data_IF_455345585982
#
_entry.id   IF_455345585982
#
_cell.length_a   1.000
_cell.length_b   1.000
_cell.length_c   1.000
_cell.angle_alpha   90.00
_cell.angle_beta   90.00
_cell.angle_gamma   90.00
#
_symmetry.space_group_name_H-M   'P 1'
#
loop_
_entity.id
_entity.type
_entity.pdbx_description
1 polymer ?
#
# COMPACT_ATOMS: atom_id res chain seq x y z
N UNK A 1 -0.77 -8.34 -30.51
CA UNK A 1 -0.91 -8.53 -28.87
C UNK A 1 -0.08 -7.21 -28.42
N UNK A 2 -0.77 -6.05 -28.92
CA UNK A 2 -0.23 -4.91 -27.53
C UNK A 2 -1.09 -3.93 -27.50
N UNK A 3 -1.32 -3.61 -26.34
CA UNK A 3 -1.74 -2.46 -25.61
C UNK A 3 -0.58 -1.85 -24.89
N UNK A 4 0.43 -1.19 -25.40
CA UNK A 4 1.55 -0.53 -24.97
C UNK A 4 0.70 1.14 -25.32
N UNK A 5 -0.33 0.96 -24.27
CA UNK A 5 -1.25 2.19 -23.44
C UNK A 5 -0.44 2.71 -22.56
N UNK A 6 0.07 3.76 -22.75
CA UNK A 6 0.63 5.01 -21.71
C UNK A 6 1.04 4.62 -20.41
N UNK A 7 2.26 5.01 -19.33
CA UNK A 7 2.74 4.91 -18.54
C UNK A 7 1.79 6.38 -18.03
N UNK A 8 0.75 6.32 -17.94
CA UNK A 8 -0.23 7.26 -17.33
C UNK A 8 -0.27 6.56 -15.50
N UNK A 9 -0.23 7.36 -15.01
CA UNK A 9 0.25 6.99 -13.83
C UNK A 9 -1.64 6.32 -13.03
N UNK A 10 -1.61 5.29 -12.98
CA UNK A 10 -2.93 4.21 -12.68
C UNK A 10 -3.06 3.99 -11.24
N UNK A 11 -2.99 5.56 -10.37
CA UNK A 11 -3.15 5.26 -8.94
C UNK A 11 -4.44 5.94 -9.07
N UNK A 12 -5.04 5.34 -7.38
CA UNK A 12 -6.42 5.95 -7.59
C UNK A 12 -6.57 7.37 -6.72
N UNK A 13 -7.44 8.14 -7.41
CA UNK A 13 -7.34 9.44 -6.81
C UNK A 13 -7.36 9.52 -5.13
N UNK A 14 -7.10 10.58 -5.21
CA UNK A 14 -6.72 10.94 -3.34
C UNK A 14 -8.06 10.63 -2.07
N UNK A 15 -9.34 10.81 -2.55
CA UNK A 15 -10.42 10.30 -2.08
C UNK A 15 -10.82 9.06 -1.93
N UNK A 16 -10.51 7.57 -3.26
CA UNK A 16 -10.69 6.33 -3.70
C UNK A 16 -9.57 5.76 -2.51
N UNK A 17 -8.06 6.60 -2.67
CA UNK A 17 -7.28 5.74 -1.82
C UNK A 17 -7.81 5.99 -0.52
N UNK A 18 -8.23 6.93 0.29
CA UNK A 18 -8.18 6.78 1.12
C UNK A 18 -8.94 5.71 1.98
N UNK A 19 -10.41 6.15 1.31
CA UNK A 19 -11.42 5.13 1.32
C UNK A 19 -10.74 3.22 1.59
N UNK A 20 -9.97 2.94 0.55
CA UNK A 20 -9.46 1.62 0.47
C UNK A 20 -8.10 1.44 1.79
N UNK A 21 -7.58 2.60 2.16
CA UNK A 21 -6.63 2.79 2.95
C UNK A 21 -7.18 2.73 4.28
N UNK A 22 -8.68 3.36 4.77
CA UNK A 22 -9.07 3.05 5.97
C UNK A 22 -9.90 1.39 5.79
N UNK A 23 -10.19 0.74 5.54
CA UNK A 23 -10.85 -0.64 4.79
C UNK A 23 -9.60 -1.85 4.85
N UNK A 24 -8.58 -0.85 4.72
CA UNK A 24 -7.42 -2.15 4.33
C UNK A 24 -6.95 -2.12 6.16
N UNK A 25 -6.45 -0.98 6.79
CA UNK A 25 -6.74 -0.75 7.86
C UNK A 25 -7.81 -1.39 9.21
N UNK A 26 -9.15 -1.17 8.94
CA UNK A 26 -10.29 -2.08 9.68
C UNK A 26 -10.06 -3.47 9.13
N UNK A 27 -9.64 -3.66 8.13
CA UNK A 27 -9.40 -5.60 7.72
C UNK A 27 -11.04 -5.48 7.02
N UNK A 28 -11.71 -4.96 6.69
CA UNK A 28 -12.65 -4.88 5.66
C UNK A 28 -12.20 -5.28 4.43
N UNK A 29 -13.60 -6.16 4.02
CA UNK A 29 -13.16 -6.57 2.10
C UNK A 29 -12.75 -5.19 1.85
N UNK A 30 -11.51 -5.22 0.88
CA UNK A 30 -10.96 -4.20 0.06
C UNK A 30 -11.89 -4.46 -1.49
N UNK A 31 -13.09 -3.46 -1.95
CA UNK A 31 -12.95 -3.20 -3.09
C UNK A 31 -12.79 -2.39 -4.09
N UNK A 32 -12.24 -2.40 -5.33
CA UNK A 32 -12.04 -1.27 -6.27
C UNK A 32 -12.93 -0.54 -6.40
N UNK A 33 -12.77 0.82 -5.85
CA UNK A 33 -13.57 2.19 -6.40
C UNK A 33 -14.04 2.42 -7.46
N UNK A 34 -13.14 2.12 -8.14
CA UNK A 34 -13.03 2.20 -9.72
C UNK A 34 -13.59 1.45 -10.72
N UNK A 35 -13.87 0.16 -10.54
CA UNK A 35 -14.18 -0.91 -11.30
C UNK A 35 -15.22 -2.21 -10.47
N UNK A 36 -15.10 -1.45 -8.97
CA UNK A 36 -16.42 -2.63 -8.05
C UNK A 36 -15.63 -4.50 -7.70
N UNK A 37 -14.51 -3.92 -8.53
CA UNK A 37 -13.57 -5.71 -8.50
C UNK A 37 -12.85 -5.62 -6.48
N UNK A 38 -13.18 -7.05 -5.81
CA UNK A 38 -12.79 -7.06 -4.99
C UNK A 38 -11.13 -8.13 -4.94
N UNK A 39 -10.79 -7.87 -6.30
CA UNK A 39 -9.33 -8.59 -6.11
C UNK A 39 -8.33 -7.57 -6.00
N UNK A 40 -8.18 -7.21 -4.73
CA UNK A 40 -7.25 -5.88 -4.52
C UNK A 40 -5.68 -6.93 -4.03
N UNK A 41 -4.76 -6.75 -4.29
CA UNK A 41 -3.23 -7.34 -4.00
C UNK A 41 -2.72 -6.29 -3.26
N UNK A 42 -2.33 -6.81 -1.84
CA UNK A 42 -1.75 -6.35 -0.88
C UNK A 42 -0.26 -6.33 -0.70
N UNK A 43 1.04 -5.49 -0.91
CA UNK A 43 2.12 -5.51 -0.92
C UNK A 43 2.49 -4.59 0.07
N UNK A 44 3.41 -4.78 1.53
CA UNK A 44 3.82 -6.57 2.17
C UNK A 44 2.45 -6.87 2.12
N UNK A 45 2.61 -8.64 1.88
CA UNK A 45 0.97 -9.25 2.67
C UNK A 45 1.45 -8.48 3.78
N UNK A 46 0.11 -8.94 4.53
CA UNK A 46 -0.24 -8.98 6.22
C UNK A 46 0.34 -10.24 6.63
N UNK A 47 1.07 -11.63 6.68
CA UNK A 47 1.20 -12.36 7.12
C UNK A 47 2.95 -12.39 7.82
N UNK A 48 3.86 -11.48 7.34
CA UNK A 48 4.92 -11.19 7.96
C UNK A 48 4.92 -11.52 9.49
N UNK A 49 5.09 -12.27 10.38
CA UNK A 49 5.33 -11.94 11.71
C UNK A 49 5.65 -10.52 12.73
N UNK A 50 5.49 -10.46 13.45
CA UNK A 50 5.95 -9.11 14.04
C UNK A 50 7.61 -9.48 14.58
N UNK A 51 8.10 -9.34 13.91
CA UNK A 51 9.70 -10.29 14.47
C UNK A 51 10.41 -8.91 13.61
N UNK A 52 10.59 -8.14 14.40
CA UNK A 52 11.84 -6.91 14.38
C UNK A 52 11.85 -6.56 12.77
N UNK A 53 11.42 -5.04 13.55
CA UNK A 53 11.57 -3.91 12.28
C UNK A 53 10.74 -4.04 11.05
N UNK A 54 9.58 -3.59 11.16
CA UNK A 54 8.71 -3.11 9.76
C UNK A 54 9.13 -1.90 9.54
N UNK A 55 10.58 -1.76 9.22
CA UNK A 55 11.55 -0.79 8.68
C UNK A 55 10.57 -0.05 7.83
N UNK A 56 9.94 1.02 7.72
CA UNK A 56 9.51 2.26 6.92
C UNK A 56 8.89 1.36 5.89
N UNK A 57 8.12 0.58 5.44
CA UNK A 57 7.74 -0.40 4.35
C UNK A 57 6.58 0.23 4.16
N UNK A 58 6.27 1.11 3.02
CA UNK A 58 4.76 1.52 2.61
C UNK A 58 4.47 0.25 2.06
N UNK A 59 2.68 0.32 1.84
CA UNK A 59 2.02 -0.54 1.47
C UNK A 59 1.71 -0.13 0.35
N UNK A 60 1.28 -0.91 -0.41
CA UNK A 60 1.03 -0.88 -1.75
C UNK A 60 -0.35 -1.53 -1.71
N UNK A 61 -1.50 -1.15 -2.37
CA UNK A 61 -2.87 -1.86 -2.76
C UNK A 61 -2.71 -1.85 -4.24
N UNK A 62 -3.02 -2.93 -4.75
CA UNK A 62 -3.25 -3.48 -6.11
C UNK A 62 -4.28 -3.80 -6.74
N UNK A 63 -4.99 -3.09 -7.38
CA UNK A 63 -6.23 -3.70 -8.23
C UNK A 63 -5.78 -4.83 -9.32
N UNK A 64 -6.01 -5.66 -9.28
CA UNK A 64 -5.72 -6.89 -10.36
C UNK A 64 -6.47 -6.46 -11.80
N UNK A 65 -7.21 -6.04 -11.69
CA UNK A 65 -8.50 -5.55 -12.78
C UNK A 65 -8.15 -4.18 -13.50
N UNK A 66 -8.11 -3.28 -12.86
CA UNK A 66 -7.83 -2.10 -13.34
C UNK A 66 -6.44 -1.28 -13.26
N UNK A 67 -5.64 -1.91 -12.72
CA UNK A 67 -4.17 -1.93 -12.59
C UNK A 67 -4.12 -0.41 -11.41
N UNK A 68 -5.20 0.01 -11.30
CA UNK A 68 -4.67 1.07 -10.25
C UNK A 68 -4.32 0.99 -8.99
N UNK A 69 -3.62 1.58 -8.18
CA UNK A 69 -2.76 1.25 -6.67
C UNK A 69 -2.76 2.71 -6.03
N UNK A 70 -2.86 2.44 -4.76
CA UNK A 70 -2.99 3.11 -3.54
C UNK A 70 -1.52 2.77 -2.62
N UNK A 71 -0.67 4.15 -2.60
CA UNK A 71 0.64 3.56 -1.34
C UNK A 71 0.21 4.26 -0.39
N UNK A 72 0.86 3.94 0.55
CA UNK A 72 0.34 4.36 2.40
C UNK A 72 1.56 4.02 3.29
N UNK A 73 1.70 4.87 4.13
CA UNK A 73 2.54 4.22 5.50
C UNK A 73 1.52 4.17 6.31
N UNK A 74 2.10 2.67 7.08
CA UNK A 74 1.20 2.17 8.28
C UNK A 74 1.77 2.75 9.07
N UNK A 75 0.78 2.93 10.47
CA UNK A 75 0.17 3.46 11.65
C UNK A 75 1.90 3.10 12.69
N UNK A 76 1.74 1.71 12.85
CA UNK A 76 2.66 1.55 13.52
C UNK A 76 4.25 1.43 13.15
N UNK A 77 4.76 2.38 12.54
CA UNK A 77 6.21 2.51 12.00
C UNK A 77 6.59 3.72 12.79
N UNK A 78 7.03 3.43 14.41
CA UNK A 78 7.78 4.54 14.75
C UNK A 78 9.18 4.61 13.84
N UNK A 79 8.85 6.25 13.03
CA UNK A 79 10.45 6.57 12.90
C UNK A 79 11.19 5.98 13.49
N UNK A 80 12.54 5.15 12.80
CA UNK A 80 13.94 4.99 13.50
C UNK A 80 14.29 6.79 14.14
N UNK A 81 14.52 7.25 14.70
CA UNK A 81 14.75 8.42 15.21
C UNK A 81 16.35 8.48 14.70
N UNK A 82 16.62 9.56 13.77
CA UNK A 82 17.84 10.11 13.22
C UNK A 82 19.08 9.79 13.89
N UNK A 83 18.99 9.29 15.52
CA UNK A 83 20.37 8.89 16.67
C UNK A 83 20.43 7.58 16.19
N UNK A 84 20.43 6.79 15.27
CA UNK A 84 20.90 5.58 14.48
C UNK A 84 21.74 5.78 13.49
N UNK A 85 21.58 6.63 12.91
CA UNK A 85 22.67 6.54 11.62
C UNK A 85 24.27 7.87 12.44
N UNK A 86 24.22 7.88 13.87
CA UNK A 86 25.36 8.42 14.02
C UNK A 86 25.89 8.16 15.38
N UNK A 87 25.93 6.49 15.15
CA UNK A 87 26.40 5.40 16.16
C UNK A 87 27.34 4.96 15.64
N UNK A 88 28.40 5.14 15.33
CA UNK A 88 30.15 4.08 15.03
C UNK A 88 30.63 5.15 15.65
N UNK A 89 31.53 4.10 16.68
CA UNK A 89 33.05 4.18 17.31
C UNK A 89 34.21 3.82 16.63
#
# INVERSE_FOLDING_TARGET
MEHVGRRGIKEYRAAEALQLILADRDREPLNCPSCGNGSIERTPKRRIPRSRSQTYRHVTLRCGKCGRQAVYVPRDVTQPSEKELVGSP
#
